data_IF_805447284204
#
_entry.id   IF_805447284204
#
_cell.length_a   1.000
_cell.length_b   1.000
_cell.length_c   1.000
_cell.angle_alpha   90.00
_cell.angle_beta   90.00
_cell.angle_gamma   90.00
#
_symmetry.space_group_name_H-M   'P 1'
#
loop_
_entity.id
_entity.type
_entity.pdbx_description
1 polymer ?
#
# COMPACT_ATOMS: atom_id res chain seq x y z
N UNK A 1 -18.72 0.19 -7.50
CA UNK A 1 -18.42 -1.15 -6.89
C UNK A 1 -19.57 -1.25 -5.74
N UNK A 2 -19.53 -0.33 -4.92
CA UNK A 2 -20.15 -0.40 -3.30
C UNK A 2 -21.49 -0.36 -3.52
N UNK A 3 -22.68 -0.76 -4.18
CA UNK A 3 -23.75 -0.67 -4.43
C UNK A 3 -23.87 -2.19 -4.83
N UNK A 4 -23.47 -3.08 -5.29
CA UNK A 4 -23.37 -4.67 -5.74
C UNK A 4 -23.21 -5.07 -4.94
N UNK A 5 -23.33 -6.99 -5.06
CA UNK A 5 -23.80 -7.74 -3.41
C UNK A 5 -22.28 -8.10 -3.57
N UNK A 6 -21.64 -8.23 -4.55
CA UNK A 6 -19.80 -7.98 -3.92
C UNK A 6 -19.25 -7.58 -3.14
N UNK A 7 -19.79 -6.37 -2.88
CA UNK A 7 -19.72 -5.24 -1.65
C UNK A 7 -19.87 -6.28 -0.40
N UNK A 8 -21.14 -6.55 -0.35
CA UNK A 8 -21.78 -7.23 0.64
C UNK A 8 -21.06 -8.67 1.22
N UNK A 9 -20.33 -9.67 0.22
CA UNK A 9 -19.91 -10.77 0.51
C UNK A 9 -18.54 -10.19 0.89
N UNK A 10 -17.59 -9.65 0.62
CA UNK A 10 -16.66 -9.05 1.00
C UNK A 10 -16.44 -8.24 2.22
N UNK A 11 -17.38 -7.46 2.69
CA UNK A 11 -17.71 -6.54 3.66
C UNK A 11 -18.17 -8.05 5.19
N UNK A 12 -18.74 -9.07 4.62
CA UNK A 12 -19.25 -9.73 5.78
C UNK A 12 -17.82 -10.80 5.65
N UNK A 13 -17.11 -11.32 4.71
CA UNK A 13 -16.15 -12.80 5.09
C UNK A 13 -14.95 -12.38 4.11
N UNK A 14 -14.32 -10.62 4.70
CA UNK A 14 -13.40 -10.02 5.08
C UNK A 14 -12.80 -9.75 5.73
N UNK A 15 -14.22 -8.78 6.27
CA UNK A 15 -14.38 -7.56 7.16
C UNK A 15 -15.09 -7.77 8.30
N UNK A 16 -15.36 -9.45 7.98
CA UNK A 16 -16.57 -9.52 9.55
C UNK A 16 -17.75 -8.97 9.57
N UNK A 17 -18.16 -8.09 8.58
CA UNK A 17 -19.71 -7.22 8.44
C UNK A 17 -18.91 -5.36 8.84
N UNK A 18 -17.70 -5.60 9.31
CA UNK A 18 -16.99 -3.68 9.11
C UNK A 18 -17.07 -3.14 8.13
N UNK A 19 -17.64 -1.89 8.06
CA UNK A 19 -17.65 -1.14 6.98
C UNK A 19 -16.74 -0.96 5.78
N UNK A 20 -16.54 -1.41 4.27
CA UNK A 20 -15.63 -1.41 3.59
C UNK A 20 -15.79 0.14 2.66
N UNK A 21 -14.74 0.30 1.93
CA UNK A 21 -14.59 0.70 0.76
C UNK A 21 -14.13 0.42 -0.36
N UNK A 22 -14.73 0.57 -1.74
CA UNK A 22 -13.78 -0.20 -2.87
C UNK A 22 -13.64 0.55 -3.87
N UNK A 23 -12.20 1.20 -4.24
CA UNK A 23 -11.40 2.12 -4.97
C UNK A 23 -11.07 1.01 -6.12
N UNK A 24 -10.21 1.71 -6.74
CA UNK A 24 -9.29 1.40 -8.00
C UNK A 24 -8.09 2.37 -7.83
N UNK A 25 -7.04 1.58 -7.56
CA UNK A 25 -5.43 1.89 -7.78
C UNK A 25 -4.94 1.42 -8.94
N UNK A 26 -5.03 2.96 -10.06
CA UNK A 26 -4.30 2.15 -11.39
C UNK A 26 -3.42 3.78 -11.51
N UNK A 27 -2.36 3.05 -12.44
CA UNK A 27 -1.33 4.14 -12.80
C UNK A 27 -0.12 3.25 -13.50
N UNK A 28 0.99 3.69 -13.56
CA UNK A 28 2.22 3.38 -14.00
C UNK A 28 3.17 3.59 -12.63
N UNK A 29 3.89 3.01 -12.36
CA UNK A 29 4.93 2.85 -11.43
C UNK A 29 6.06 1.15 -11.98
N UNK A 30 7.04 1.85 -11.85
CA UNK A 30 8.73 0.78 -12.39
C UNK A 30 9.21 0.89 -10.96
N UNK A 31 8.82 1.61 -9.49
CA UNK A 31 10.33 1.92 -8.67
C UNK A 31 9.88 1.86 -7.31
N UNK A 32 10.18 1.29 -6.66
CA UNK A 32 10.26 1.70 -5.22
C UNK A 32 10.34 2.46 -4.39
N UNK A 33 9.65 3.60 -4.78
CA UNK A 33 9.36 5.04 -4.55
C UNK A 33 9.10 5.12 -3.27
N UNK A 34 8.41 4.42 -2.28
CA UNK A 34 7.95 4.17 -1.38
C UNK A 34 7.44 3.06 -0.71
N UNK A 35 7.21 2.82 0.54
CA UNK A 35 6.49 1.86 1.26
C UNK A 35 5.62 2.07 2.05
N UNK A 36 4.13 1.51 2.25
CA UNK A 36 3.56 1.82 2.95
C UNK A 36 2.49 0.96 3.58
N UNK A 37 1.96 1.11 5.00
CA UNK A 37 1.24 0.00 5.61
C UNK A 37 0.08 0.50 6.02
N UNK A 38 -1.25 0.07 6.53
CA UNK A 38 -2.25 0.15 7.01
C UNK A 38 -2.42 -0.55 8.41
N UNK A 39 -3.21 -0.44 9.39
CA UNK A 39 -3.44 -0.79 10.65
C UNK A 39 -4.63 -2.43 10.44
N UNK A 40 -4.98 -2.51 9.19
CA UNK A 40 -5.34 -3.82 8.77
C UNK A 40 -5.39 -4.09 7.73
N UNK A 41 -5.80 -5.24 7.22
CA UNK A 41 -5.85 -6.23 5.73
C UNK A 41 -6.42 -4.91 4.82
N UNK A 42 -5.62 -5.09 3.37
CA UNK A 42 -5.66 -4.90 2.50
C UNK A 42 -6.27 -5.59 1.61
N UNK A 43 -7.44 -5.90 0.97
CA UNK A 43 -7.55 -6.85 -0.16
C UNK A 43 -7.70 -6.31 -1.67
N UNK A 44 -6.71 -6.80 -2.07
CA UNK A 44 -6.25 -6.34 -3.55
C UNK A 44 -6.73 -7.55 -4.71
N UNK A 45 -7.24 -6.68 -5.96
CA UNK A 45 -7.83 -7.52 -6.86
C UNK A 45 -7.00 -7.00 -8.11
N UNK A 46 -6.04 -8.03 -8.43
CA UNK A 46 -5.15 -7.18 -9.78
C UNK A 46 -5.87 -7.67 -11.06
N UNK A 47 -6.04 -6.66 -12.27
CA UNK A 47 -6.68 -6.58 -13.07
C UNK A 47 -6.24 -6.70 -13.85
N UNK A 48 -5.20 -6.06 -14.45
CA UNK A 48 -3.71 -6.51 -15.26
C UNK A 48 -2.91 -7.13 -14.36
N UNK A 49 -1.81 -7.65 -14.85
CA UNK A 49 -0.69 -8.46 -14.22
C UNK A 49 -0.03 -7.12 -13.64
N UNK A 50 0.46 -7.52 -12.21
CA UNK A 50 1.15 -6.42 -11.50
C UNK A 50 2.27 -7.07 -10.72
N UNK A 51 3.16 -6.15 -10.49
CA UNK A 51 4.05 -6.78 -9.34
C UNK A 51 4.28 -5.85 -7.74
N UNK A 52 4.02 -6.76 -7.23
CA UNK A 52 4.10 -5.97 -5.75
C UNK A 52 5.65 -5.75 -5.24
N UNK A 53 6.06 -5.04 -4.51
CA UNK A 53 7.50 -4.90 -3.75
C UNK A 53 7.12 -4.91 -2.53
N UNK A 54 7.32 -5.56 -1.72
CA UNK A 54 6.81 -6.00 -0.41
C UNK A 54 7.74 -6.28 0.60
N UNK A 55 7.45 -5.70 1.77
CA UNK A 55 8.89 -5.94 3.16
C UNK A 55 7.64 -5.98 3.95
N UNK A 56 8.46 -6.24 5.23
CA UNK A 56 7.80 -6.78 6.74
C UNK A 56 7.89 -5.73 7.23
N UNK A 57 6.66 -5.35 8.09
CA UNK A 57 6.56 -4.27 9.27
C UNK A 57 7.57 -4.49 10.04
N UNK A 58 8.04 -5.14 10.78
CA UNK A 58 8.48 -5.60 12.06
C UNK A 58 9.82 -5.01 11.69
N UNK A 59 10.85 -5.46 10.38
CA UNK A 59 11.98 -4.90 9.84
C UNK A 59 12.44 -3.06 9.88
N UNK A 60 11.14 -2.33 10.10
CA UNK A 60 11.72 -1.27 10.19
C UNK A 60 12.27 -1.11 11.74
N UNK A 61 13.45 -0.63 11.48
CA UNK A 61 14.20 0.31 12.89
C UNK A 61 13.73 0.74 13.62
N UNK A 62 14.61 1.39 14.60
CA UNK A 62 14.28 1.85 15.82
C UNK A 62 13.93 3.42 15.25
N UNK A 63 14.60 4.02 14.28
CA UNK A 63 14.89 5.51 13.41
C UNK A 63 14.14 5.47 12.66
N UNK A 64 12.91 4.81 12.12
CA UNK A 64 12.15 4.36 11.42
C UNK A 64 12.44 4.22 10.03
N UNK A 65 13.84 3.97 9.49
CA UNK A 65 14.44 3.54 8.32
C UNK A 65 13.65 2.10 8.10
N UNK A 66 14.30 1.86 6.76
CA UNK A 66 13.61 0.45 6.42
C UNK A 66 14.98 0.37 5.16
N UNK A 67 15.72 -0.93 5.46
CA UNK A 67 16.68 -1.22 4.37
C UNK A 67 16.12 -2.30 3.20
N UNK A 68 16.18 -1.49 1.91
CA UNK A 68 15.86 -1.65 0.58
C UNK A 68 16.18 -3.12 0.35
N UNK A 69 17.19 -3.40 0.94
CA UNK A 69 17.75 -5.01 0.20
C UNK A 69 16.94 -6.07 0.71
N UNK A 70 16.14 -5.68 2.01
CA UNK A 70 14.60 -6.75 2.58
C UNK A 70 13.64 -7.11 1.65
N UNK A 71 13.46 -6.05 0.49
CA UNK A 71 12.10 -6.31 -0.40
C UNK A 71 12.16 -6.94 -1.44
N UNK A 72 11.23 -8.28 -1.40
CA UNK A 72 10.88 -8.94 -2.38
C UNK A 72 9.25 -8.63 -3.22
N UNK A 73 9.78 -8.89 -4.73
CA UNK A 73 9.21 -8.68 -5.77
C UNK A 73 8.32 -9.78 -5.62
N UNK A 74 6.71 -9.81 -5.83
CA UNK A 74 6.04 -10.38 -6.32
C UNK A 74 4.92 -10.15 -7.42
N UNK A 75 5.14 -11.27 -8.92
CA UNK A 75 3.97 -11.42 -9.64
C UNK A 75 2.96 -11.64 -9.32
N UNK A 76 1.65 -10.88 -9.64
CA UNK A 76 0.30 -10.98 -8.83
C UNK A 76 -0.21 -11.07 -10.37
N UNK A 77 -1.05 -12.34 -11.02
CA UNK A 77 -1.22 -12.35 -12.51
C UNK A 77 -2.64 -11.58 -12.22
N UNK A 78 -3.59 -10.92 -13.41
CA UNK A 78 -4.82 -10.49 -13.62
C UNK A 78 -6.05 -11.83 -13.58
N UNK A 79 -6.78 -11.04 -12.57
CA UNK A 79 -7.98 -12.05 -11.77
C UNK A 79 -7.23 -12.51 -10.99
N UNK A 80 -6.31 -12.38 -10.33
CA UNK A 80 -5.75 -12.59 -8.95
C UNK A 80 -6.04 -11.97 -7.70
N UNK A 81 -7.17 -12.26 -6.60
CA UNK A 81 -7.46 -11.72 -5.69
C UNK A 81 -6.17 -11.80 -4.07
N UNK A 82 -5.93 -11.31 -4.08
CA UNK A 82 -4.53 -11.31 -2.45
C UNK A 82 -5.39 -10.95 -1.30
N UNK A 83 -4.80 -11.14 -0.02
CA UNK A 83 -4.60 -9.94 1.06
C UNK A 83 -3.45 -10.03 1.48
N UNK A 84 -3.50 -8.50 1.48
CA UNK A 84 -2.11 -7.69 2.08
C UNK A 84 -2.27 -7.33 3.61
N UNK A 85 -1.48 -8.26 4.30
CA UNK A 85 -1.77 -8.03 6.16
C UNK A 85 -1.39 -6.87 6.69
N UNK A 86 -2.03 -6.53 7.17
CA UNK A 86 -1.60 -5.06 8.54
C UNK A 86 -0.13 -4.99 8.31
N UNK A 87 0.70 -6.34 8.65
CA UNK A 87 2.43 -6.40 8.89
C UNK A 87 3.02 -6.08 7.75
N UNK A 88 2.50 -6.02 6.57
CA UNK A 88 2.73 -5.89 5.01
C UNK A 88 3.62 -4.92 4.47
N UNK A 89 4.57 -4.36 4.34
CA UNK A 89 4.76 -3.16 3.95
C UNK A 89 4.75 -3.38 2.38
N UNK A 90 3.96 -2.47 1.70
CA UNK A 90 3.62 -2.48 0.04
C UNK A 90 3.53 -1.24 -0.56
N UNK A 91 3.25 -0.79 -1.74
CA UNK A 91 3.28 0.29 -2.30
C UNK A 91 2.35 0.21 -3.65
N UNK A 92 2.31 1.18 -4.15
CA UNK A 92 1.39 1.85 -5.82
C UNK A 92 2.31 0.45 -6.71
N UNK A 93 1.64 -0.60 -6.98
CA UNK A 93 1.97 -1.50 -7.81
C UNK A 93 2.56 -1.17 -8.90
N UNK A 94 3.70 -2.14 -9.04
CA UNK A 94 4.57 -1.72 -10.66
C UNK A 94 3.74 -2.30 -11.44
N UNK A 95 3.69 -1.84 -12.81
CA UNK A 95 2.91 -2.39 -13.68
C UNK A 95 3.84 -3.50 -14.91
N UNK A 96 4.05 -4.00 -15.50
CA UNK A 96 4.48 -5.32 -16.17
C UNK A 96 4.11 -5.03 -17.51
N UNK A 97 3.14 -4.16 -18.13
CA UNK A 97 2.83 -3.91 -19.45
C UNK A 97 2.90 -2.12 -19.25
N UNK A 98 3.34 -1.87 -20.73
CA UNK A 98 3.51 -0.28 -20.84
C UNK A 98 1.87 0.43 -20.64
N UNK A 99 1.30 0.11 -20.68
CA UNK A 99 -0.18 0.09 -20.83
C UNK A 99 -0.33 0.73 -19.21
N UNK A 100 0.21 0.34 -18.25
CA UNK A 100 0.31 0.44 -16.56
C UNK A 100 -0.24 -0.78 -15.99
N UNK A 101 -0.97 -0.64 -14.92
CA UNK A 101 -1.36 -1.25 -13.85
C UNK A 101 -2.89 -0.74 -13.48
N UNK A 102 -3.92 -1.77 -13.37
CA UNK A 102 -5.17 -1.62 -12.79
C UNK A 102 -5.24 -2.58 -11.69
N UNK A 103 -5.81 -1.89 -10.45
CA UNK A 103 -5.86 -2.85 -9.23
C UNK A 103 -7.34 -2.40 -8.57
N UNK A 104 -7.86 -2.98 -7.69
CA UNK A 104 -9.25 -3.00 -7.69
C UNK A 104 -8.61 -3.26 -6.03
N UNK A 105 -8.94 -1.86 -5.17
CA UNK A 105 -8.37 -1.96 -3.66
C UNK A 105 -10.23 -2.01 -3.02
N UNK A 106 -9.78 -2.74 -1.88
CA UNK A 106 -11.12 -2.88 -0.48
C UNK A 106 -10.29 -2.95 0.42
N UNK A 107 -10.69 -1.85 1.69
CA UNK A 107 -10.25 -1.74 2.57
C UNK A 107 -11.55 -1.13 3.72
N UNK A 108 -11.05 -1.25 5.32
CA UNK A 108 -11.98 -0.44 5.78
C UNK A 108 -12.41 1.44 5.28
N UNK A 109 -13.41 1.28 5.65
CA UNK A 109 -14.20 2.72 5.03
C UNK A 109 -13.69 3.79 5.84
N UNK A 110 -13.07 4.66 5.08
CA UNK A 110 -12.56 5.98 5.67
C UNK A 110 -10.52 5.81 5.48
N UNK A 111 -9.87 4.73 5.17
CA UNK A 111 -9.22 4.95 4.46
C UNK A 111 -8.32 5.54 4.04
N UNK A 112 -7.08 6.15 3.83
CA UNK A 112 -6.54 7.39 3.00
C UNK A 112 -7.71 8.40 2.93
N UNK A 113 -8.20 8.78 3.72
CA UNK A 113 -8.89 10.19 3.67
C UNK A 113 -8.22 11.20 4.23
N UNK A 114 -8.53 12.46 4.03
CA UNK A 114 -7.56 13.55 4.99
C UNK A 114 -7.52 13.30 6.62
N UNK A 115 -6.60 13.71 7.08
CA UNK A 115 -6.60 14.10 8.51
C UNK A 115 -7.04 15.02 9.16
N UNK A 116 -8.29 14.93 10.33
CA UNK A 116 -8.81 16.09 10.59
C UNK A 116 -8.44 16.11 12.40
N UNK A 117 -7.51 15.30 13.03
CA UNK A 117 -7.29 15.49 14.06
C UNK A 117 -5.83 15.93 14.15
N UNK A 118 -5.41 16.55 15.22
CA UNK A 118 -3.79 17.15 15.58
C UNK A 118 -3.06 15.52 15.75
N UNK A 119 -1.51 15.60 14.52
CA UNK A 119 -0.63 14.55 15.10
C UNK A 119 0.20 14.93 15.26
N UNK A 120 1.34 14.24 15.83
CA UNK A 120 2.87 14.73 16.61
C UNK A 120 3.64 14.28 15.15
N UNK A 121 4.41 14.89 14.83
CA UNK A 121 5.38 14.31 13.69
C UNK A 121 6.72 13.71 14.46
N UNK A 122 6.32 13.20 16.12
CA UNK A 122 7.37 12.59 16.28
C UNK A 122 6.93 11.25 16.51
N UNK A 123 8.42 9.82 16.26
CA UNK A 123 7.87 8.82 15.97
C UNK A 123 6.77 8.50 14.91
N UNK A 124 6.28 6.92 15.05
CA UNK A 124 5.41 6.33 14.02
C UNK A 124 4.39 7.21 13.35
N UNK A 125 4.03 8.41 14.53
CA UNK A 125 2.81 9.34 14.17
C UNK A 125 2.77 10.20 13.18
N UNK A 126 4.87 10.51 12.66
CA UNK A 126 5.58 11.51 11.78
C UNK A 126 5.51 10.19 10.50
N UNK A 127 4.90 9.29 10.49
CA UNK A 127 5.06 8.82 9.03
C UNK A 127 3.44 8.81 8.28
N UNK A 128 2.38 9.08 9.16
CA UNK A 128 1.04 8.76 8.95
C UNK A 128 1.09 10.21 7.78
N UNK A 129 0.51 9.49 6.48
CA UNK A 129 0.54 10.58 5.58
C UNK A 129 -1.18 10.75 5.53
N UNK A 130 -1.88 10.10 5.92
CA UNK A 130 -3.46 9.56 5.16
C UNK A 130 -3.98 9.03 6.67
N UNK A 131 -5.39 8.79 6.69
CA UNK A 131 -5.76 7.96 7.52
C UNK A 131 -5.62 6.70 7.22
N UNK A 132 -5.52 5.85 8.19
CA UNK A 132 -4.96 4.47 9.07
C UNK A 132 -3.58 4.36 7.02
N UNK A 133 -3.03 5.08 7.26
CA UNK A 133 -2.12 5.01 6.70
C UNK A 133 -0.69 5.40 6.80
N UNK A 134 0.64 5.11 6.88
CA UNK A 134 2.00 5.68 7.04
C UNK A 134 2.83 5.22 6.28
N UNK A 135 3.73 6.10 5.73
CA UNK A 135 4.43 6.13 4.67
C UNK A 135 6.14 6.21 4.61
N UNK A 136 7.00 5.45 4.43
CA UNK A 136 8.43 5.72 4.46
C UNK A 136 8.25 5.67 2.81
N UNK A 137 8.85 7.12 2.17
CA UNK A 137 9.60 7.37 1.07
C UNK A 137 11.42 6.76 1.24
N UNK A 138 11.22 6.46 -0.68
CA UNK A 138 12.75 7.01 -0.93
C UNK A 138 13.21 8.30 -1.50
N UNK A 139 14.59 8.82 -0.72
CA UNK A 139 14.99 9.90 -1.29
C UNK A 139 14.52 10.37 -2.28
N UNK A 140 15.08 9.64 -3.30
CA UNK A 140 15.02 9.92 -4.67
C UNK A 140 13.55 9.68 -5.48
N UNK A 141 12.46 9.22 -4.56
CA UNK A 141 10.91 10.21 -5.16
C UNK A 141 10.17 10.94 -4.96
N UNK A 142 10.82 11.58 -4.12
CA UNK A 142 11.03 13.12 -3.84
C UNK A 142 9.08 13.27 -3.13
N UNK A 143 8.45 12.78 -2.68
CA UNK A 143 7.40 12.84 -2.39
C UNK A 143 7.59 13.80 -0.93
N UNK A 144 6.34 14.89 -1.75
CA UNK A 144 6.48 16.15 -0.57
C UNK A 144 5.83 15.56 0.70
N UNK A 145 6.16 16.25 1.87
CA UNK A 145 5.91 15.92 3.15
C UNK A 145 6.17 14.44 3.68
N UNK A 146 6.66 13.39 2.91
CA UNK A 146 6.76 12.25 3.21
C UNK A 146 8.43 12.09 4.00
N UNK A 147 8.68 11.16 4.75
CA UNK A 147 9.81 10.68 5.72
C UNK A 147 10.69 10.12 4.56
N UNK A 148 11.36 10.33 4.32
CA UNK A 148 12.61 9.72 3.63
C UNK A 148 13.27 8.66 4.26
N UNK A 149 13.07 7.28 4.63
CA UNK A 149 13.36 6.39 5.61
C UNK A 149 13.82 5.21 5.02
N UNK A 150 13.52 5.29 3.70
CA UNK A 150 14.08 3.73 2.89
C UNK A 150 15.66 4.33 2.70
N UNK A 151 16.23 3.07 2.92
CA UNK A 151 17.90 3.19 2.32
C UNK A 151 18.21 2.03 1.64
N UNK A 152 19.07 2.45 0.89
CA UNK A 152 19.55 1.42 -0.35
C UNK A 152 19.20 1.47 -1.30
N UNK A 153 18.93 0.76 -2.40
CA UNK A 153 18.26 1.06 -3.95
C UNK A 153 17.19 1.37 -3.97
N UNK A 154 16.64 2.26 -4.73
CA UNK A 154 15.46 2.54 -5.64
C UNK A 154 15.01 1.09 -6.47
N UNK A 155 14.89 0.27 -6.01
CA UNK A 155 14.38 -0.85 -6.72
C UNK A 155 13.90 -0.47 -7.87
N UNK A 156 14.68 -0.86 -9.14
CA UNK A 156 13.38 -0.38 -10.38
C UNK A 156 13.47 -1.83 -10.90
N UNK A 157 11.81 -2.05 -11.47
CA UNK A 157 12.00 -3.38 -12.47
C UNK A 157 11.86 -3.02 -13.54
N UNK A 158 12.34 -3.29 -14.25
CA UNK A 158 12.83 -3.14 -16.07
C UNK A 158 11.51 -3.19 -16.98
#
# INVERSE_FOLDING_TARGET
>A
MEALDVEKELKNRAFGGLPVQIGYCNGHNKKLNALEYHRNSEINVAVTDLVLLIGHQQDIEEDLTYDTSKVEAFLVPAGTGIEVYATTLHYAPCHVNESGFQCVVVLPRGTNTEIDFPMSGDGEDGLMTARNKWLIAHEDAKIEGAFNGLKGENITLD
#
